data_IF_409924013515
#
_entry.id   IF_409924013515
#
_cell.length_a   1.000
_cell.length_b   1.000
_cell.length_c   1.000
_cell.angle_alpha   90.00
_cell.angle_beta   90.00
_cell.angle_gamma   90.00
#
_symmetry.space_group_name_H-M   'P 1'
#
loop_
_entity.id
_entity.type
_entity.pdbx_description
1 polymer ?
#
# COMPACT_ATOMS: atom_id res chain seq x y z
N UNK A 1 -1.66 0.99 12.14
CA UNK A 1 -0.82 1.31 11.22
C UNK A 1 -0.73 2.70 11.00
N UNK A 2 0.64 2.74 11.15
CA UNK A 2 1.03 4.40 11.41
C UNK A 2 2.57 4.73 10.33
N UNK A 3 2.44 6.49 10.17
CA UNK A 3 3.44 6.81 9.31
C UNK A 3 4.56 6.48 9.94
N UNK A 4 5.72 6.01 9.44
CA UNK A 4 7.13 5.76 9.69
C UNK A 4 6.96 3.83 9.84
N UNK A 5 5.96 3.26 9.83
CA UNK A 5 5.62 1.87 9.80
C UNK A 5 5.82 1.41 8.47
N UNK A 6 6.66 0.25 8.48
CA UNK A 6 6.90 -0.29 7.34
C UNK A 6 5.56 -1.37 6.82
N UNK A 7 5.42 -1.88 5.61
CA UNK A 7 4.33 -3.01 5.60
C UNK A 7 4.74 -3.89 3.92
N UNK A 8 4.62 -5.30 4.14
CA UNK A 8 4.47 -5.58 3.15
C UNK A 8 3.12 -5.89 2.20
N UNK A 9 3.08 -6.05 0.93
CA UNK A 9 1.95 -6.11 0.18
C UNK A 9 2.22 -7.45 -0.61
N UNK A 10 1.41 -8.01 -0.72
CA UNK A 10 1.25 -9.07 -2.12
C UNK A 10 0.05 -8.62 -2.31
N UNK A 11 0.24 -8.87 -3.84
CA UNK A 11 -0.57 -8.77 -5.30
C UNK A 11 -1.55 -9.99 -5.10
N UNK A 12 -2.74 -9.42 -5.15
CA UNK A 12 -3.47 -9.87 -5.91
C UNK A 12 -4.36 -10.41 -6.69
N UNK A 13 -4.27 -9.31 -7.45
CA UNK A 13 -5.13 -9.60 -9.55
C UNK A 13 -3.27 -9.29 -9.72
N UNK A 14 -3.30 -9.33 -10.99
CA UNK A 14 -2.47 -9.78 -12.16
C UNK A 14 -1.43 -8.05 -12.18
N UNK A 15 -2.34 -6.92 -12.08
CA UNK A 15 -1.98 -5.57 -11.68
C UNK A 15 -1.29 -5.61 -10.84
N UNK A 16 -1.89 -5.93 -9.36
CA UNK A 16 -0.84 -6.05 -7.89
C UNK A 16 0.33 -6.93 -8.02
N UNK A 17 0.46 -8.16 -8.59
CA UNK A 17 1.31 -9.04 -8.44
C UNK A 17 3.01 -8.58 -9.39
N UNK A 18 2.58 -7.60 -10.39
CA UNK A 18 3.39 -6.94 -11.32
C UNK A 18 3.73 -5.77 -10.30
N UNK A 19 3.31 -5.67 -9.56
CA UNK A 19 4.11 -3.49 -9.23
C UNK A 19 4.79 -4.56 -8.23
N UNK A 20 4.31 -5.42 -7.47
CA UNK A 20 5.21 -5.80 -6.27
C UNK A 20 6.76 -6.38 -6.88
N UNK A 21 6.73 -7.18 -8.25
CA UNK A 21 7.56 -8.07 -8.98
C UNK A 21 8.68 -6.73 -8.96
N UNK A 22 8.34 -5.23 -9.73
CA UNK A 22 8.70 -4.03 -10.18
C UNK A 22 9.61 -3.15 -9.29
N UNK A 23 8.56 -3.21 -8.18
CA UNK A 23 9.09 -2.61 -6.79
C UNK A 23 9.22 -3.03 -5.60
N UNK A 24 9.33 -4.06 -5.46
CA UNK A 24 9.29 -4.87 -4.40
C UNK A 24 8.07 -4.97 -3.67
N UNK A 25 8.34 -5.39 -2.22
CA UNK A 25 7.39 -6.07 -1.90
C UNK A 25 7.42 -5.10 -0.29
N UNK A 26 8.03 -4.77 0.58
CA UNK A 26 8.28 -3.91 1.47
C UNK A 26 8.44 -2.06 0.75
N UNK A 27 7.20 -1.90 1.65
CA UNK A 27 6.81 -0.29 1.68
C UNK A 27 6.43 0.48 2.78
N UNK A 28 7.64 1.59 2.89
CA UNK A 28 7.03 2.56 4.16
C UNK A 28 5.65 3.70 4.04
N UNK A 29 4.69 3.40 5.22
CA UNK A 29 3.97 4.36 5.24
C UNK A 29 3.99 5.77 5.99
N UNK A 30 4.05 6.59 4.83
CA UNK A 30 4.83 7.90 4.94
C UNK A 30 3.64 9.17 4.72
N UNK A 31 2.60 8.78 4.59
CA UNK A 31 0.98 9.94 4.82
C UNK A 31 -0.22 8.73 5.17
N UNK A 32 -0.98 9.27 6.30
CA UNK A 32 -2.06 8.61 6.40
C UNK A 32 -3.42 9.39 5.81
N UNK A 33 -4.48 9.10 5.30
CA UNK A 33 -5.70 10.11 5.17
C UNK A 33 -7.08 9.73 5.22
N UNK A 34 -7.83 9.51 6.00
CA UNK A 34 -8.98 8.74 6.11
C UNK A 34 -10.27 8.94 5.65
N UNK A 35 -10.23 10.18 5.27
CA UNK A 35 -10.99 10.87 4.99
C UNK A 35 -11.61 10.99 3.02
N UNK A 36 -9.85 10.68 2.45
CA UNK A 36 -9.73 10.57 1.01
C UNK A 36 -11.00 9.49 0.05
N UNK A 37 -11.76 9.76 -0.71
CA UNK A 37 -12.71 9.12 -1.54
C UNK A 37 -11.67 9.04 -2.99
N UNK A 38 -10.96 7.61 -3.38
CA UNK A 38 -10.41 7.38 -4.76
C UNK A 38 -11.74 7.10 -5.53
N UNK A 39 -11.23 7.08 -7.03
CA UNK A 39 -12.01 6.19 -8.00
C UNK A 39 -11.75 4.76 -7.55
N UNK A 40 -11.90 4.03 -6.68
CA UNK A 40 -11.77 3.15 -6.33
C UNK A 40 -13.22 2.27 -5.32
N UNK A 41 -13.28 1.30 -5.14
CA UNK A 41 -14.56 0.55 -4.40
C UNK A 41 -13.93 -0.50 -3.44
N UNK A 42 -12.19 0.26 -2.90
CA UNK A 42 -11.65 -0.16 -1.76
C UNK A 42 -12.29 0.86 -0.85
N UNK A 43 -12.86 0.27 0.88
CA UNK A 43 -12.73 0.70 1.35
C UNK A 43 -11.44 1.81 2.06
N UNK A 44 -12.29 3.17 2.40
CA UNK A 44 -10.81 3.98 3.42
C UNK A 44 -10.96 3.44 4.86
N UNK A 45 -9.82 3.64 5.60
CA UNK A 45 -9.20 5.43 5.32
C UNK A 45 -7.63 4.22 4.15
N UNK A 46 -7.46 5.38 3.85
CA UNK A 46 -6.24 4.93 2.54
C UNK A 46 -4.61 5.43 3.57
N UNK A 47 -3.59 4.72 3.13
CA UNK A 47 -2.08 5.13 3.09
C UNK A 47 -1.87 5.44 1.82
N UNK A 48 -0.26 6.44 1.76
CA UNK A 48 0.73 6.37 0.88
C UNK A 48 1.44 5.72 1.37
N UNK A 49 2.08 4.84 0.29
CA UNK A 49 3.01 4.16 0.15
C UNK A 49 4.36 4.56 -0.57
N UNK A 50 5.44 4.54 0.08
CA UNK A 50 6.66 4.54 -0.77
C UNK A 50 7.18 3.29 -0.99
N UNK A 51 8.26 2.92 -1.97
CA UNK A 51 8.71 1.53 -2.46
C UNK A 51 10.19 1.62 -1.37
N UNK A 52 10.44 0.65 -1.04
CA UNK A 52 11.89 0.92 -0.63
C UNK A 52 13.08 0.90 -1.74
N UNK A 53 12.38 0.60 -1.97
CA UNK A 53 14.00 0.22 -3.30
C UNK A 53 13.85 1.11 -4.92
N UNK A 54 12.72 1.85 -4.35
CA UNK A 54 12.66 3.38 -5.40
C UNK A 54 11.55 4.32 -4.87
N UNK A 55 11.57 5.58 -5.91
CA UNK A 55 11.07 6.68 -5.22
C UNK A 55 9.36 6.42 -5.23
N UNK A 56 8.82 5.31 -5.91
CA UNK A 56 7.45 5.37 -6.31
C UNK A 56 6.28 5.27 -5.22
N UNK A 57 5.26 5.72 -5.53
CA UNK A 57 4.37 6.05 -4.00
C UNK A 57 3.25 5.66 -4.72
N UNK A 58 2.32 5.14 -3.69
CA UNK A 58 0.84 4.53 -4.06
C UNK A 58 -0.17 4.89 -2.81
N UNK A 59 -1.34 5.17 -3.39
CA UNK A 59 -2.01 5.18 -2.18
C UNK A 59 -2.80 3.81 -2.01
N UNK A 60 -3.08 3.05 -1.18
CA UNK A 60 -3.56 1.34 -0.65
C UNK A 60 -4.55 1.86 0.33
N UNK A 61 -5.42 0.78 0.19
CA UNK A 61 -6.30 0.70 1.20
C UNK A 61 -5.86 0.31 2.23
N UNK A 62 -6.26 0.81 3.65
CA UNK A 62 -5.29 0.32 4.91
C UNK A 62 -6.74 -1.04 5.32
N UNK A 63 -8.11 -1.53 4.69
CA UNK A 63 -9.04 -2.34 5.36
C UNK A 63 -8.62 -3.03 4.02
N UNK A 64 -9.14 -2.74 3.07
CA UNK A 64 -9.16 -4.17 2.24
C UNK A 64 -9.27 -3.74 0.63
N UNK A 65 -7.87 -3.84 -0.09
CA UNK A 65 -7.30 -3.00 -0.76
C UNK A 65 -8.10 -3.78 -2.49
N UNK A 66 -7.76 -2.89 -3.73
CA UNK A 66 -8.23 -4.21 -4.68
C UNK A 66 -7.26 -4.98 -5.37
N UNK A 67 -5.87 -4.17 -5.08
CA UNK A 67 -5.13 -5.01 -5.78
C UNK A 67 -3.78 -5.77 -4.92
N UNK A 68 -3.94 -5.67 -3.80
CA UNK A 68 -3.31 -5.68 -2.47
C UNK A 68 -3.70 -6.22 -1.47
N UNK A 69 -2.94 -7.35 -0.86
CA UNK A 69 -2.98 -7.37 0.68
C UNK A 69 -1.68 -7.32 1.31
N UNK A 70 -2.30 -6.57 2.82
CA UNK A 70 -1.18 -5.39 3.78
C UNK A 70 -1.00 -6.36 4.78
N UNK A 71 0.11 -6.37 5.18
CA UNK A 71 0.79 -6.77 6.35
C UNK A 71 1.91 -6.01 7.07
N UNK A 72 1.79 -5.45 8.17
CA UNK A 72 2.40 -4.49 8.72
C UNK A 72 3.88 -5.72 9.36
N UNK A 73 4.86 -5.01 8.82
CA UNK A 73 6.02 -6.18 9.64
C UNK A 73 6.78 -4.90 10.15
N UNK A 74 6.71 -5.09 11.71
CA UNK A 74 6.93 -3.88 12.47
C UNK A 74 8.56 -4.56 13.01
N UNK A 75 9.36 -3.50 12.46
CA UNK A 75 10.46 -3.34 12.89
C UNK A 75 10.83 -2.88 14.21
#
# INVERSE_FOLDING_TARGET
MEVGKKVRLTGITRHGKNRVREQGDVWEVIRMNPSVSFKTNAPGPFMLLQATTTINMRWVSTVNDDNFTVEVIDE
#
